data_IF_311505980137
#
_entry.id   IF_311505980137
#
_cell.length_a   1.000
_cell.length_b   1.000
_cell.length_c   1.000
_cell.angle_alpha   90.00
_cell.angle_beta   90.00
_cell.angle_gamma   90.00
#
_symmetry.space_group_name_H-M   'P 1'
#
loop_
_entity.id
_entity.type
_entity.pdbx_description
1 polymer ?
#
# COMPACT_ATOMS: atom_id res chain seq x y z
N UNK A 1 -34.46 53.09 8.88
CA UNK A 1 -33.81 52.29 9.21
C UNK A 1 -32.19 51.73 8.16
N UNK A 2 -31.39 52.40 8.72
CA UNK A 2 -29.91 52.27 8.03
C UNK A 2 -29.77 50.45 8.29
N UNK A 3 -29.47 50.16 6.78
CA UNK A 3 -29.09 48.59 6.98
C UNK A 3 -27.78 48.51 6.48
N UNK A 4 -26.91 47.96 7.36
CA UNK A 4 -25.28 48.39 7.63
C UNK A 4 -24.87 47.73 6.13
N UNK A 5 -24.13 48.69 5.19
CA UNK A 5 -24.09 47.51 4.36
C UNK A 5 -22.61 47.26 4.61
N UNK A 6 -22.45 46.98 5.78
CA UNK A 6 -21.04 46.08 6.40
C UNK A 6 -21.71 44.69 6.61
N UNK A 7 -22.62 44.70 6.67
CA UNK A 7 -23.44 43.04 6.91
C UNK A 7 -23.60 42.30 5.97
N UNK A 8 -23.63 43.30 5.12
CA UNK A 8 -24.05 42.58 3.39
C UNK A 8 -22.73 42.12 3.38
N UNK A 9 -21.64 42.88 3.32
CA UNK A 9 -20.46 42.43 2.54
C UNK A 9 -20.09 41.28 3.13
N UNK A 10 -20.28 41.04 4.74
CA UNK A 10 -19.45 40.00 5.41
C UNK A 10 -20.20 38.37 5.29
N UNK A 11 -21.49 38.72 4.91
CA UNK A 11 -21.88 37.54 4.12
C UNK A 11 -21.68 37.17 2.76
N UNK A 12 -21.50 37.88 2.01
CA UNK A 12 -20.64 37.94 0.54
C UNK A 12 -19.69 37.41 0.52
N UNK A 13 -18.74 37.75 1.63
CA UNK A 13 -17.62 36.80 1.96
C UNK A 13 -17.18 35.60 2.62
N UNK A 14 -18.24 35.23 3.15
CA UNK A 14 -18.64 33.75 3.85
C UNK A 14 -19.01 32.96 2.85
N UNK A 15 -19.39 33.34 1.48
CA UNK A 15 -20.14 32.74 0.50
C UNK A 15 -19.15 32.16 -0.21
N UNK A 16 -18.00 33.06 -0.70
CA UNK A 16 -17.28 33.08 -1.49
C UNK A 16 -16.19 31.69 -1.19
N UNK A 17 -16.03 31.26 0.38
CA UNK A 17 -15.30 30.40 0.64
C UNK A 17 -15.84 28.95 0.39
N UNK A 18 -17.22 28.96 0.18
CA UNK A 18 -17.03 27.43 0.62
C UNK A 18 -17.49 26.79 -1.22
N UNK A 19 -16.58 27.38 -1.99
CA UNK A 19 -16.72 26.43 -3.07
C UNK A 19 -14.94 25.89 -4.48
N UNK A 20 -14.22 25.76 -2.73
CA UNK A 20 -13.00 25.57 -3.41
C UNK A 20 -13.21 23.76 -2.22
N UNK A 21 -13.71 23.30 -2.61
CA UNK A 21 -13.48 21.66 -2.02
C UNK A 21 -14.49 20.92 -2.98
N UNK A 22 -14.58 21.33 -4.33
CA UNK A 22 -14.61 20.25 -5.35
C UNK A 22 -13.56 19.13 -5.60
N UNK A 23 -14.04 18.05 -5.06
CA UNK A 23 -13.20 16.75 -5.36
C UNK A 23 -12.53 16.34 -7.12
N UNK A 24 -11.95 16.86 -7.48
CA UNK A 24 -11.49 16.73 -8.53
C UNK A 24 -10.93 15.31 -8.37
N UNK A 25 -12.04 14.64 -8.62
CA UNK A 25 -11.84 12.99 -9.47
C UNK A 25 -11.89 13.62 -10.90
N UNK A 26 -10.61 13.98 -11.62
CA UNK A 26 -9.89 13.64 -12.64
C UNK A 26 -10.55 12.06 -13.01
N UNK A 27 -11.87 12.07 -13.37
CA UNK A 27 -11.94 10.60 -14.41
C UNK A 27 -10.91 10.85 -15.30
N UNK A 28 -9.77 10.06 -15.25
CA UNK A 28 -8.63 10.00 -16.55
C UNK A 28 -9.51 8.54 -17.21
N UNK A 29 -9.98 8.90 -18.30
CA UNK A 29 -10.69 7.73 -18.97
C UNK A 29 -9.76 6.38 -19.34
N UNK A 30 -9.85 5.70 -19.22
CA UNK A 30 -8.99 3.96 -19.81
C UNK A 30 -8.15 3.63 -18.70
N UNK A 31 -7.32 4.61 -17.73
CA UNK A 31 -6.49 3.17 -16.99
C UNK A 31 -7.04 3.14 -15.58
N UNK A 32 -7.30 1.84 -15.07
CA UNK A 32 -7.97 1.17 -14.10
C UNK A 32 -6.74 1.82 -12.89
N UNK A 33 -7.56 2.32 -12.12
CA UNK A 33 -6.61 3.11 -10.67
C UNK A 33 -5.74 1.61 -9.89
N UNK A 34 -4.62 1.88 -10.25
CA UNK A 34 -3.18 1.12 -9.75
C UNK A 34 -3.43 0.69 -8.26
N UNK A 35 -3.31 -0.48 -8.05
CA UNK A 35 -2.69 -1.62 -7.59
C UNK A 35 -1.40 -1.14 -6.43
N UNK A 36 -1.05 -1.20 -5.43
CA UNK A 36 -0.40 -0.94 -4.37
C UNK A 36 -0.21 -2.20 -4.20
N UNK A 37 1.36 -2.47 -3.74
CA UNK A 37 1.32 -3.69 -2.49
C UNK A 37 3.06 -3.38 -2.13
N UNK A 38 2.88 -4.03 -0.27
CA UNK A 38 4.32 -4.16 0.23
C UNK A 38 4.24 -5.83 0.46
N UNK A 39 5.27 -6.62 0.68
CA UNK A 39 5.71 -7.59 1.07
C UNK A 39 6.34 -7.51 2.70
N UNK A 40 5.53 -8.54 3.34
CA UNK A 40 6.15 -8.81 4.79
C UNK A 40 6.40 -10.28 4.81
N UNK A 41 7.75 -10.91 5.40
CA UNK A 41 8.17 -11.76 5.82
C UNK A 41 8.84 -12.27 6.70
N UNK A 42 7.84 -13.09 7.54
CA UNK A 42 8.31 -13.52 9.08
C UNK A 42 8.97 -14.88 8.92
N UNK A 43 10.20 -14.65 10.01
CA UNK A 43 11.08 -16.09 10.37
C UNK A 43 10.57 -16.74 11.57
N UNK A 44 10.11 -17.66 12.29
CA UNK A 44 9.65 -18.30 13.12
C UNK A 44 11.52 -18.36 13.97
N UNK A 45 12.09 -19.05 13.69
CA UNK A 45 13.54 -19.56 13.65
C UNK A 45 13.83 -18.61 14.23
N UNK A 46 14.40 -17.47 13.67
CA UNK A 46 15.33 -16.23 13.50
C UNK A 46 14.80 -14.96 14.42
N UNK A 47 13.42 -14.93 14.28
CA UNK A 47 12.51 -14.07 14.70
C UNK A 47 13.06 -12.78 13.46
N UNK A 48 13.19 -12.78 12.93
CA UNK A 48 13.22 -11.65 11.27
C UNK A 48 12.38 -11.39 10.86
N UNK A 49 11.97 -10.46 10.84
CA UNK A 49 10.93 -9.54 9.92
C UNK A 49 11.85 -8.72 8.35
N UNK A 50 11.05 -9.06 7.29
CA UNK A 50 11.67 -8.17 6.54
C UNK A 50 10.06 -7.56 5.70
N UNK A 51 10.41 -6.46 5.84
CA UNK A 51 9.33 -5.51 4.91
C UNK A 51 9.95 -5.25 3.37
N UNK A 52 8.95 -5.50 1.97
CA UNK A 52 9.57 -4.47 0.80
C UNK A 52 8.84 -3.12 1.01
N UNK A 53 9.85 -2.00 0.02
CA UNK A 53 8.98 -1.07 -0.05
C UNK A 53 7.54 -1.12 -0.76
N UNK A 54 6.82 0.11 -0.43
CA UNK A 54 5.44 0.21 -1.27
C UNK A 54 5.34 0.40 -2.79
N UNK A 55 5.09 -0.88 -3.29
CA UNK A 55 5.41 -0.22 -5.20
C UNK A 55 4.01 -0.47 -5.81
N UNK A 56 3.80 0.07 -6.96
CA UNK A 56 2.73 -0.40 -8.30
C UNK A 56 3.30 -1.97 -8.17
N UNK A 57 1.97 -2.73 -7.99
CA UNK A 57 2.07 -4.20 -8.59
C UNK A 57 2.02 -4.30 -9.54
N UNK A 58 2.69 -4.94 -10.77
CA UNK A 58 2.72 -5.00 -12.53
C UNK A 58 1.44 -5.83 -12.49
N UNK A 59 0.47 -5.11 -13.45
CA UNK A 59 -0.62 -5.90 -13.74
C UNK A 59 -1.89 -6.52 -12.71
N UNK A 60 -1.62 -6.07 -11.59
CA UNK A 60 -2.59 -6.65 -10.71
C UNK A 60 -4.17 -6.10 -10.42
N UNK A 61 -4.81 -7.28 -10.93
CA UNK A 61 -6.11 -6.86 -10.84
C UNK A 61 -6.79 -7.53 -9.44
N UNK A 62 -7.60 -6.64 -8.84
CA UNK A 62 -8.66 -6.94 -8.27
C UNK A 62 -10.28 -8.17 -8.47
N UNK A 63 -10.38 -9.15 -7.67
CA UNK A 63 -11.76 -9.62 -8.11
C UNK A 63 -12.85 -8.65 -7.62
N UNK A 64 -13.88 -8.18 -8.82
CA UNK A 64 -14.77 -7.49 -8.60
C UNK A 64 -15.43 -6.92 -7.75
N UNK A 65 -15.97 -8.47 -7.25
CA UNK A 65 -16.95 -8.78 -5.95
C UNK A 65 -16.49 -8.58 -4.54
N UNK A 66 -15.04 -9.36 -3.81
CA UNK A 66 -14.59 -9.33 -2.73
C UNK A 66 -13.39 -8.26 -3.00
N UNK A 67 -12.67 -7.67 -3.74
CA UNK A 67 -12.01 -6.74 -3.89
C UNK A 67 -10.36 -7.43 -3.61
N UNK A 68 -10.38 -8.98 -3.32
CA UNK A 68 -9.05 -9.87 -3.70
C UNK A 68 -8.51 -9.60 -4.25
N UNK A 69 -6.72 -9.48 -4.01
CA UNK A 69 -5.79 -9.11 -5.45
C UNK A 69 -6.51 -10.69 -5.80
N UNK A 70 -6.23 -11.01 -6.97
CA UNK A 70 -6.24 -12.21 -7.96
C UNK A 70 -4.40 -12.19 -7.71
N UNK A 71 -4.56 -14.05 -7.94
CA UNK A 71 -3.14 -14.50 -7.33
C UNK A 71 -2.15 -14.48 -6.61
N UNK A 72 -2.83 -13.93 -5.49
CA UNK A 72 -2.25 -13.34 -4.06
C UNK A 72 -1.26 -14.18 -3.75
N UNK A 73 -1.65 -15.38 -3.65
CA UNK A 73 -0.28 -16.19 -2.82
C UNK A 73 0.95 -16.44 -3.76
N UNK A 74 0.82 -16.14 -5.08
CA UNK A 74 2.03 -16.00 -6.08
C UNK A 74 2.91 -14.79 -6.15
N UNK A 75 2.09 -13.68 -5.56
CA UNK A 75 3.23 -12.58 -5.20
C UNK A 75 3.92 -12.68 -3.68
N UNK A 76 3.46 -13.25 -2.87
CA UNK A 76 3.80 -14.12 -1.67
C UNK A 76 4.90 -14.76 -1.81
N UNK A 77 4.61 -15.93 -2.49
CA UNK A 77 5.96 -16.94 -3.21
C UNK A 77 6.57 -16.05 -3.98
N UNK A 78 6.94 -14.88 -4.68
CA UNK A 78 8.01 -14.14 -4.87
C UNK A 78 8.88 -13.56 -4.01
N UNK A 79 8.22 -13.35 -3.30
CA UNK A 79 9.07 -12.67 -1.95
C UNK A 79 9.54 -13.62 -1.44
N UNK A 80 8.90 -15.03 -1.17
CA UNK A 80 9.34 -16.07 -0.21
C UNK A 80 10.85 -16.86 -1.12
N UNK A 81 10.62 -16.93 -2.45
CA UNK A 81 11.78 -17.48 -3.13
C UNK A 81 13.12 -16.11 -3.70
N UNK A 82 12.60 -15.07 -3.24
CA UNK A 82 14.25 -14.38 -3.54
C UNK A 82 14.82 -14.41 -1.63
N UNK A 83 13.92 -14.73 -0.78
CA UNK A 83 14.46 -14.75 0.54
C UNK A 83 15.33 -16.00 0.97
N UNK A 84 14.55 -17.41 -0.14
CA UNK A 84 15.30 -18.74 -0.03
C UNK A 84 16.32 -18.46 -0.65
N UNK A 85 16.51 -17.88 -1.80
CA UNK A 85 17.81 -18.11 -2.38
C UNK A 85 18.70 -16.73 -2.11
N UNK A 86 18.48 -15.74 -1.49
CA UNK A 86 19.43 -15.00 -1.06
C UNK A 86 20.67 -15.33 -0.68
N UNK A 87 21.47 -14.30 -0.28
CA UNK A 87 22.99 -14.35 -0.02
C UNK A 87 22.81 -13.19 1.46
N UNK A 88 22.83 -13.87 3.03
CA UNK A 88 22.67 -14.91 3.34
C UNK A 88 21.35 -15.48 2.74
N UNK A 89 21.29 -17.31 2.65
CA UNK A 89 19.48 -17.82 2.32
C UNK A 89 19.04 -17.68 3.59
N UNK A 90 17.54 -17.42 3.69
CA UNK A 90 16.83 -17.20 4.83
C UNK A 90 15.28 -18.16 4.49
N UNK A 91 15.86 -19.63 4.63
CA UNK A 91 14.88 -20.35 4.65
C UNK A 91 13.50 -20.10 5.97
N UNK A 92 12.33 -21.34 5.59
CA UNK A 92 11.44 -21.56 6.47
C UNK A 92 10.78 -20.14 6.94
N UNK A 93 10.32 -19.58 6.10
CA UNK A 93 9.92 -17.97 6.32
C UNK A 93 8.22 -17.93 5.82
N UNK A 94 7.32 -17.38 6.32
CA UNK A 94 6.06 -17.09 6.51
C UNK A 94 5.79 -15.79 5.64
N UNK A 95 5.60 -15.76 4.50
CA UNK A 95 5.12 -14.43 3.31
C UNK A 95 4.18 -13.71 2.87
N UNK A 96 3.94 -13.03 3.12
CA UNK A 96 2.54 -12.39 2.50
C UNK A 96 2.73 -10.75 2.65
N UNK A 97 1.41 -10.91 1.07
CA UNK A 97 1.79 -9.24 0.51
C UNK A 97 0.24 -8.27 0.87
N UNK A 98 0.70 -7.30 1.60
CA UNK A 98 -0.53 -6.27 2.10
C UNK A 98 -0.89 -6.14 0.20
N UNK A 99 -1.57 -4.79 -0.03
CA UNK A 99 -2.40 -4.35 -1.15
C UNK A 99 -3.58 -3.43 -0.57
N UNK A 100 -3.17 -2.19 -1.66
CA UNK A 100 -4.20 -1.56 -1.75
C UNK A 100 -4.47 -0.60 -3.16
N UNK A 101 -5.87 -0.47 -3.07
CA UNK A 101 -5.49 0.76 -4.16
C UNK A 101 -5.69 2.56 -3.68
N UNK A 102 -5.55 2.94 -2.84
CA UNK A 102 -5.08 3.38 -1.96
C UNK A 102 -3.98 3.55 -1.27
N UNK A 103 -2.98 4.70 -1.37
CA UNK A 103 -1.33 4.59 -1.34
C UNK A 103 -1.34 4.91 0.17
N UNK A 104 -2.30 5.89 0.57
CA UNK A 104 -2.27 6.10 2.14
C UNK A 104 -2.53 5.54 3.44
N UNK A 105 -3.66 4.59 2.47
CA UNK A 105 -4.50 3.68 3.67
C UNK A 105 -3.03 2.55 3.70
N UNK A 106 -2.65 2.17 2.61
CA UNK A 106 -1.31 1.20 2.55
C UNK A 106 -0.16 1.76 3.36
N UNK A 107 -0.09 2.90 3.24
CA UNK A 107 0.91 3.57 3.94
C UNK A 107 1.08 3.57 5.83
N UNK A 108 -0.18 3.68 5.65
CA UNK A 108 -0.87 3.44 7.27
C UNK A 108 -0.64 2.79 7.86
N UNK A 109 -0.85 1.33 7.03
CA UNK A 109 -0.79 -0.33 7.36
C UNK A 109 0.34 -0.16 7.63
N UNK A 110 1.59 -0.10 6.47
CA UNK A 110 3.00 -0.38 6.53
C UNK A 110 3.50 0.41 7.79
N UNK A 111 3.17 1.18 8.62
CA UNK A 111 4.27 2.33 9.51
C UNK A 111 3.60 1.61 10.61
N UNK A 112 2.22 1.03 10.56
CA UNK A 112 1.62 0.68 11.92
C UNK A 112 2.36 -1.19 12.00
N UNK A 113 2.62 -1.60 11.65
CA UNK A 113 3.19 -2.89 10.88
C UNK A 113 4.93 -2.69 11.60
N UNK A 114 5.43 -2.17 10.99
CA UNK A 114 6.69 -1.80 11.03
C UNK A 114 6.92 -1.24 12.56
N UNK A 115 6.16 -0.20 13.18
CA UNK A 115 6.24 0.16 14.70
C UNK A 115 5.73 -0.95 15.12
N UNK A 116 4.73 -2.05 14.87
CA UNK A 116 4.81 -2.82 15.89
C UNK A 116 6.07 -3.74 16.03
N UNK A 117 6.17 -4.30 15.32
CA UNK A 117 7.50 -5.27 15.31
C UNK A 117 8.51 -4.56 15.34
N UNK A 118 8.97 -3.25 15.50
CA UNK A 118 10.19 -2.71 16.16
C UNK A 118 10.31 -2.33 17.77
N UNK A 119 9.02 -2.69 18.37
CA UNK A 119 8.55 -2.74 19.86
C UNK A 119 8.38 -3.98 20.13
N UNK A 120 8.20 -4.64 19.32
CA UNK A 120 7.93 -6.29 19.75
C UNK A 120 9.54 -6.87 19.94
N UNK A 121 9.22 -7.43 21.65
CA UNK A 121 10.86 -7.89 22.17
C UNK A 121 10.70 -9.17 20.83
N UNK A 122 10.08 -9.90 20.95
CA UNK A 122 10.14 -11.13 20.45
C UNK A 122 10.88 -11.19 19.24
N UNK A 123 10.70 -10.03 18.83
CA UNK A 123 11.06 -9.84 17.06
C UNK A 123 12.72 -9.36 17.61
N UNK A 124 13.75 -9.95 16.73
CA UNK A 124 15.24 -9.61 17.03
C UNK A 124 15.47 -8.74 16.05
N UNK A 125 15.28 -8.77 14.53
CA UNK A 125 15.71 -8.03 13.56
C UNK A 125 14.42 -7.62 12.66
N UNK A 126 14.20 -6.32 12.12
CA UNK A 126 13.28 -5.80 11.48
C UNK A 126 14.52 -5.07 10.05
N UNK A 127 14.21 -5.36 8.92
CA UNK A 127 14.53 -5.50 7.98
C UNK A 127 13.83 -5.00 6.69
N UNK A 128 14.73 -4.35 5.75
CA UNK A 128 13.94 -3.45 4.61
C UNK A 128 14.43 -3.75 3.53
N UNK A 129 13.66 -4.53 2.31
CA UNK A 129 14.31 -4.69 0.85
C UNK A 129 14.10 -3.00 0.06
N UNK A 130 14.81 -2.56 -0.51
CA UNK A 130 15.19 -1.69 -1.34
C UNK A 130 14.50 -1.93 -2.84
N UNK A 131 14.08 -1.09 -3.75
CA UNK A 131 13.65 -1.75 -4.94
C UNK A 131 14.76 -2.13 -6.09
N UNK A 132 15.80 -1.80 -5.39
CA UNK A 132 16.95 -2.32 -6.09
C UNK A 132 17.68 -3.81 -5.49
N UNK A 133 16.77 -4.73 -4.36
CA UNK A 133 17.10 -6.10 -3.73
C UNK A 133 16.03 -6.89 -4.48
N UNK A 134 14.82 -6.19 -4.55
CA UNK A 134 13.68 -6.60 -4.74
C UNK A 134 12.22 -5.69 -5.10
N UNK A 135 11.72 -6.47 -6.29
CA UNK A 135 10.42 -5.81 -6.83
C UNK A 135 9.31 -6.92 -7.23
N UNK A 136 7.97 -6.75 -7.42
CA UNK A 136 7.54 -7.69 -7.73
C UNK A 136 7.47 -7.95 -9.23
N UNK A 137 7.19 -8.93 -9.69
CA UNK A 137 7.05 -9.14 -10.95
C UNK A 137 4.97 -9.59 -11.32
N UNK A 138 5.24 -9.06 -12.94
CA UNK A 138 3.69 -9.76 -13.07
C UNK A 138 2.98 -10.79 -12.92
N UNK A 139 2.15 -10.99 -12.89
CA UNK A 139 1.76 -12.49 -12.30
C UNK A 139 0.56 -13.20 -12.98
N UNK A 140 0.86 -13.80 -14.25
CA UNK A 140 0.09 -14.07 -14.90
C UNK A 140 -1.14 -14.71 -14.71
N UNK A 141 -2.54 -14.19 -15.00
CA UNK A 141 -3.74 -15.24 -14.54
C UNK A 141 -3.81 -16.39 -15.58
N UNK A 142 -3.95 -17.79 -15.48
CA UNK A 142 -4.10 -18.77 -16.46
C UNK A 142 -5.74 -18.41 -16.62
N UNK A 143 -5.71 -17.59 -17.82
CA UNK A 143 -7.02 -17.51 -18.36
C UNK A 143 -6.19 -16.68 -19.85
N UNK A 144 -5.65 -18.02 -20.51
CA UNK A 144 -5.79 -17.87 -22.06
C UNK A 144 -4.75 -19.65 -22.74
#
# INVERSE_FOLDING_TARGET
MRINRFAFLLVLLVAAVNVFAGNAEEKKKGKTKPVYGFGYSFSITDSTVYFTEILELPEAKLQKKTKFLENRQMYSDQLKRYLEKGEPAAPDRTCTVFFSKNHATLKSIYLRIRRRNQLDKEIKTVKELTPEQFVFNAVKTEDE
#
